data_IF_881508408879
#
_entry.id   IF_881508408879
#
_cell.length_a   1.000
_cell.length_b   1.000
_cell.length_c   1.000
_cell.angle_alpha   90.00
_cell.angle_beta   90.00
_cell.angle_gamma   90.00
#
_symmetry.space_group_name_H-M   'P 1'
#
loop_
_entity.id
_entity.type
_entity.pdbx_description
1 polymer ?
#
# COMPACT_ATOMS: atom_id res chain seq x y z
N UNK A 1 13.13 30.32 -17.64
CA UNK A 1 12.12 30.46 -18.11
C UNK A 1 11.21 29.45 -17.76
N UNK A 2 10.15 29.39 -17.91
CA UNK A 2 8.93 28.06 -17.44
C UNK A 2 8.23 27.36 -18.63
N UNK A 3 8.58 26.16 -18.69
CA UNK A 3 8.17 25.27 -19.54
C UNK A 3 6.42 25.51 -19.58
N UNK A 4 5.79 25.58 -20.91
CA UNK A 4 4.38 25.96 -21.07
C UNK A 4 3.87 24.59 -19.99
N UNK A 5 2.23 24.69 -19.36
CA UNK A 5 1.66 23.29 -19.12
C UNK A 5 1.81 22.34 -20.28
N UNK A 6 1.32 23.13 -21.20
CA UNK A 6 0.81 22.22 -22.33
C UNK A 6 2.30 21.37 -22.93
N UNK A 7 3.21 21.81 -22.98
CA UNK A 7 4.38 20.91 -22.92
C UNK A 7 4.86 20.36 -22.51
N UNK A 8 4.43 20.62 -21.14
CA UNK A 8 4.98 19.42 -20.22
C UNK A 8 4.11 18.23 -20.25
N UNK A 9 2.52 18.33 -20.19
CA UNK A 9 1.85 17.37 -20.97
C UNK A 9 1.96 16.72 -22.09
N UNK A 10 2.64 17.55 -23.72
CA UNK A 10 3.47 16.52 -24.72
C UNK A 10 4.41 15.99 -24.76
N UNK A 11 5.26 16.50 -23.44
CA UNK A 11 6.04 15.37 -23.61
C UNK A 11 5.94 14.24 -22.61
N UNK A 12 5.39 14.40 -21.39
CA UNK A 12 4.89 12.78 -20.92
C UNK A 12 3.92 12.09 -21.84
N UNK A 13 3.18 12.51 -22.49
CA UNK A 13 2.02 11.93 -23.48
C UNK A 13 3.39 10.71 -24.47
N UNK A 14 4.63 10.91 -24.58
CA UNK A 14 5.68 10.40 -25.77
C UNK A 14 6.46 9.34 -24.44
N UNK A 15 6.00 9.29 -23.31
CA UNK A 15 7.11 8.30 -22.05
C UNK A 15 6.13 6.88 -22.40
N UNK A 16 5.79 6.23 -22.84
CA UNK A 16 5.22 4.93 -22.88
C UNK A 16 5.56 4.38 -21.19
N UNK A 17 6.15 4.43 -20.41
CA UNK A 17 6.59 3.94 -19.01
C UNK A 17 5.79 4.43 -18.09
N UNK A 18 5.16 5.56 -18.16
CA UNK A 18 3.78 6.09 -17.13
C UNK A 18 2.45 5.80 -17.03
N UNK A 19 2.62 4.70 -18.03
CA UNK A 19 1.32 3.55 -18.28
C UNK A 19 -0.14 4.10 -18.50
N UNK A 20 -1.19 4.57 -17.39
CA UNK A 20 -2.00 5.19 -17.41
C UNK A 20 -1.84 6.97 -17.37
N UNK A 21 -1.20 7.52 -16.83
CA UNK A 21 -0.69 9.30 -16.96
C UNK A 21 -0.31 9.15 -17.99
N UNK A 22 0.42 8.51 -18.56
CA UNK A 22 0.84 8.81 -20.00
C UNK A 22 -0.36 9.18 -21.01
N UNK A 23 -1.29 8.00 -20.90
CA UNK A 23 -2.79 8.02 -21.74
C UNK A 23 -4.04 9.00 -21.44
N UNK A 24 -3.80 9.54 -19.75
CA UNK A 24 -4.69 10.76 -19.59
C UNK A 24 -3.37 12.17 -20.43
N UNK A 25 -2.44 11.99 -20.18
CA UNK A 25 -1.50 13.16 -20.84
C UNK A 25 -1.96 13.58 -22.54
N UNK A 26 -1.54 12.29 -22.73
CA UNK A 26 -2.17 11.95 -24.36
C UNK A 26 -3.30 12.77 -25.01
N UNK A 27 -4.18 12.19 -24.00
CA UNK A 27 -5.82 12.92 -24.17
C UNK A 27 -5.90 14.50 -23.86
N UNK A 28 -5.37 15.21 -23.19
CA UNK A 28 -4.73 16.58 -22.57
C UNK A 28 -4.09 17.27 -24.03
N UNK A 29 -2.76 16.55 -24.23
CA UNK A 29 -1.98 17.14 -25.55
C UNK A 29 -2.80 16.88 -26.66
N UNK A 30 -3.36 16.13 -27.45
CA UNK A 30 -4.14 15.87 -27.85
C UNK A 30 -5.73 17.00 -27.93
N UNK A 31 -6.35 17.38 -26.88
CA UNK A 31 -6.86 18.80 -27.37
C UNK A 31 -6.24 20.02 -27.44
N UNK A 32 -5.42 19.87 -26.49
CA UNK A 32 -4.70 21.16 -26.68
C UNK A 32 -4.16 21.90 -28.31
N UNK A 33 -3.17 20.56 -29.06
CA UNK A 33 -2.60 20.43 -30.16
C UNK A 33 -3.08 20.75 -31.06
N UNK A 34 -4.57 19.45 -31.10
CA UNK A 34 -4.70 19.07 -32.58
C UNK A 34 -6.09 19.85 -32.30
N UNK A 35 -7.11 19.87 -31.07
CA UNK A 35 -8.16 20.24 -31.27
C UNK A 35 -8.06 21.78 -31.24
N UNK A 36 -6.84 22.31 -30.99
CA UNK A 36 -6.99 24.24 -30.54
C UNK A 36 -7.53 24.58 -29.10
N UNK A 37 -7.83 23.52 -27.85
CA UNK A 37 -8.69 24.15 -27.03
C UNK A 37 -7.67 24.91 -26.17
N UNK A 38 -8.18 25.72 -25.45
CA UNK A 38 -7.39 26.60 -23.91
C UNK A 38 -7.10 25.54 -23.64
N UNK A 39 -5.67 25.71 -22.57
CA UNK A 39 -5.10 24.22 -21.97
C UNK A 39 -5.99 24.35 -20.81
N UNK A 40 -6.19 25.77 -19.98
CA UNK A 40 -7.15 25.41 -18.86
C UNK A 40 -8.42 24.60 -18.94
N UNK A 41 -9.30 25.11 -20.17
CA UNK A 41 -10.54 24.49 -20.72
C UNK A 41 -9.89 23.10 -20.75
N UNK A 42 -8.97 22.25 -21.67
CA UNK A 42 -8.47 21.38 -22.04
C UNK A 42 -8.17 20.62 -20.38
N UNK A 43 -7.68 20.90 -19.48
CA UNK A 43 -7.32 20.35 -17.90
C UNK A 43 -8.47 20.21 -17.09
N UNK A 44 -9.60 21.05 -17.51
CA UNK A 44 -11.35 21.08 -17.03
C UNK A 44 -11.64 19.75 -17.21
N UNK A 45 -11.83 19.38 -18.74
CA UNK A 45 -12.07 18.56 -19.45
C UNK A 45 -11.70 17.41 -18.86
N UNK A 46 -10.37 17.51 -18.88
CA UNK A 46 -9.70 15.81 -17.72
C UNK A 46 -10.00 15.87 -16.54
N UNK A 47 -10.21 16.70 -15.73
CA UNK A 47 -11.15 16.49 -14.08
C UNK A 47 -12.28 16.01 -14.16
N UNK A 48 -12.90 16.19 -15.40
CA UNK A 48 -14.62 15.52 -15.52
C UNK A 48 -14.21 14.03 -15.76
N UNK A 49 -13.19 13.91 -16.43
CA UNK A 49 -13.82 12.55 -17.42
C UNK A 49 -12.62 11.83 -16.71
N UNK A 50 -11.65 12.04 -15.94
CA UNK A 50 -10.60 11.36 -15.20
C UNK A 50 -11.82 10.55 -13.75
N UNK A 51 -11.47 9.27 -13.73
CA UNK A 51 -12.17 8.76 -12.75
C UNK A 51 -11.15 8.82 -11.20
N UNK A 52 -9.82 9.18 -11.08
CA UNK A 52 -8.90 8.78 -10.33
C UNK A 52 -9.11 10.46 -9.66
N UNK A 53 -9.91 10.52 -8.27
CA UNK A 53 -9.53 11.95 -7.61
C UNK A 53 -8.18 12.22 -7.31
N UNK A 54 -7.15 11.66 -6.65
CA UNK A 54 -6.07 11.72 -7.07
C UNK A 54 -5.50 12.75 -7.79
N UNK A 55 -5.38 12.57 -9.10
CA UNK A 55 -5.41 12.83 -10.18
C UNK A 55 -6.24 14.40 -10.72
N UNK A 56 -7.41 14.59 -10.44
CA UNK A 56 -8.37 15.18 -10.54
C UNK A 56 -7.59 16.81 -9.50
N UNK A 57 -7.45 16.47 -8.20
CA UNK A 57 -6.70 17.05 -7.38
C UNK A 57 -5.46 17.58 -7.47
N UNK A 58 -4.34 16.90 -8.62
CA UNK A 58 -3.21 17.34 -9.35
C UNK A 58 -3.38 18.16 -10.37
N UNK A 59 -4.76 18.01 -11.55
CA UNK A 59 -5.10 19.15 -12.47
C UNK A 59 -5.79 19.96 -11.83
N UNK A 60 -6.32 20.18 -10.97
CA UNK A 60 -7.43 21.37 -9.98
C UNK A 60 -6.04 22.08 -9.55
N UNK A 61 -5.03 21.59 -8.89
CA UNK A 61 -3.75 22.56 -8.53
C UNK A 61 -2.99 23.29 -9.60
N UNK A 62 -2.66 22.74 -10.27
CA UNK A 62 -2.30 23.23 -11.87
C UNK A 62 -3.17 24.24 -12.21
N UNK A 63 -4.31 24.17 -12.29
CA UNK A 63 -5.45 25.08 -13.22
C UNK A 63 -5.33 26.36 -11.89
N UNK A 64 -5.16 26.33 -10.91
CA UNK A 64 -5.25 27.25 -9.54
C UNK A 64 -3.85 28.08 -9.44
N UNK A 65 -3.03 27.50 -9.87
CA UNK A 65 -1.54 28.01 -9.90
C UNK A 65 -1.50 28.76 -10.52
N UNK A 66 -2.13 27.97 -11.90
CA UNK A 66 -2.17 28.98 -13.57
C UNK A 66 -2.73 30.13 -13.46
N UNK A 67 -4.08 30.28 -12.76
CA UNK A 67 -5.05 31.04 -12.50
C UNK A 67 -4.71 32.07 -11.71
N UNK A 68 -3.80 31.63 -10.42
CA UNK A 68 -3.56 32.72 -9.56
C UNK A 68 -2.12 33.40 -10.02
N UNK A 69 -1.04 33.25 -10.94
CA UNK A 69 0.21 33.70 -11.48
C UNK A 69 1.19 33.06 -10.44
N UNK A 70 0.58 31.92 -9.94
CA UNK A 70 2.00 31.49 -8.64
C UNK A 70 2.79 30.27 -9.67
N UNK A 71 3.95 30.14 -8.68
CA UNK A 71 5.14 29.72 -9.65
C UNK A 71 4.78 27.86 -9.50
N UNK A 72 4.25 27.54 -10.85
CA UNK A 72 4.10 25.97 -11.16
C UNK A 72 5.61 25.21 -10.28
N UNK A 73 6.33 25.50 -11.04
CA UNK A 73 7.66 24.97 -10.66
C UNK A 73 7.55 24.39 -8.78
N UNK A 74 6.94 25.37 -8.36
CA UNK A 74 6.87 25.64 -7.10
C UNK A 74 5.95 24.24 -6.59
N UNK A 75 4.64 24.44 -7.20
CA UNK A 75 3.36 23.96 -6.78
C UNK A 75 4.26 22.25 -6.96
N UNK A 76 4.49 21.93 -8.10
CA UNK A 76 5.43 20.45 -8.27
C UNK A 76 6.17 20.59 -7.34
N UNK A 77 7.52 21.17 -6.90
CA UNK A 77 7.43 20.65 -5.73
C UNK A 77 6.84 20.00 -4.28
N UNK A 78 6.19 21.17 -3.94
CA UNK A 78 5.24 20.90 -3.30
C UNK A 78 4.19 19.81 -3.40
N UNK A 79 3.82 19.47 -4.66
CA UNK A 79 3.32 17.85 -4.86
C UNK A 79 4.01 16.46 -4.66
N UNK A 80 5.06 16.57 -5.54
CA UNK A 80 5.80 15.68 -5.63
C UNK A 80 6.50 15.74 -3.35
N UNK A 81 6.80 16.54 -3.07
CA UNK A 81 6.68 16.43 -1.60
C UNK A 81 5.90 15.95 -0.39
N UNK A 82 4.70 16.13 -1.16
CA UNK A 82 3.67 15.78 -0.18
C UNK A 82 3.26 13.97 -0.78
N UNK A 83 2.91 14.00 -1.94
CA UNK A 83 2.90 12.66 -2.26
C UNK A 83 4.14 11.48 -1.87
N UNK A 84 5.11 12.18 -2.12
CA UNK A 84 6.50 11.19 -1.21
C UNK A 84 6.43 10.85 0.12
N UNK A 85 5.48 12.01 0.92
CA UNK A 85 5.09 12.04 2.24
C UNK A 85 4.23 10.55 2.34
N UNK A 86 3.03 10.94 1.88
CA UNK A 86 2.06 10.13 1.81
C UNK A 86 2.00 8.44 1.92
N UNK A 87 3.05 8.30 0.73
CA UNK A 87 3.97 6.94 0.39
C UNK A 87 4.83 6.38 1.01
N UNK A 88 5.36 7.25 2.02
CA UNK A 88 6.44 6.91 2.87
C UNK A 88 5.37 6.40 4.14
N UNK A 89 4.53 7.25 4.72
CA UNK A 89 3.17 7.22 5.83
C UNK A 89 2.80 5.29 5.43
N UNK A 90 2.32 5.47 4.43
CA UNK A 90 1.35 4.34 3.85
C UNK A 90 2.51 2.99 3.93
N UNK A 91 3.55 2.55 3.71
CA UNK A 91 4.70 1.80 4.14
C UNK A 91 4.92 1.75 5.41
N UNK A 92 5.12 2.82 6.11
CA UNK A 92 5.31 2.77 7.33
C UNK A 92 4.17 2.11 8.27
N UNK A 93 3.18 2.72 7.66
CA UNK A 93 1.73 1.72 8.18
C UNK A 93 1.40 0.41 7.91
N UNK A 94 2.07 0.23 6.93
CA UNK A 94 2.41 -1.33 6.16
C UNK A 94 3.42 -2.18 7.34
N UNK A 95 4.78 -1.53 7.52
CA UNK A 95 5.35 -2.39 8.36
C UNK A 95 4.73 -2.13 9.78
N UNK A 96 3.97 -1.34 10.65
CA UNK A 96 3.62 -1.59 11.54
C UNK A 96 2.79 -2.76 11.74
N UNK A 97 1.86 -2.59 10.69
CA UNK A 97 1.00 -3.94 11.00
C UNK A 97 1.67 -5.34 10.11
N UNK A 98 2.79 -5.54 9.96
CA UNK A 98 3.44 -6.36 10.00
C UNK A 98 4.54 -6.94 11.15
N UNK A 99 4.73 -5.65 12.08
CA UNK A 99 5.19 -5.67 13.42
C UNK A 99 4.18 -6.67 14.63
N UNK A 100 3.07 -5.89 14.41
CA UNK A 100 2.04 -6.50 15.15
C UNK A 100 1.49 -7.67 14.86
N UNK A 101 1.18 -8.14 13.92
CA UNK A 101 1.42 -9.79 13.32
C UNK A 101 2.55 -10.68 13.81
N UNK A 102 3.68 -10.46 13.55
CA UNK A 102 4.72 -10.78 14.13
C UNK A 102 4.99 -10.94 15.55
N UNK A 103 4.29 -9.84 16.49
CA UNK A 103 4.07 -9.70 17.64
C UNK A 103 3.54 -11.01 18.12
N UNK A 104 2.34 -10.52 17.76
CA UNK A 104 1.23 -11.60 17.96
C UNK A 104 1.57 -13.31 17.80
N UNK A 105 2.38 -13.36 16.44
CA UNK A 105 3.29 -14.85 16.50
C UNK A 105 3.97 -15.32 17.30
N UNK A 106 4.56 -14.80 17.96
CA UNK A 106 5.77 -14.89 19.14
C UNK A 106 5.22 -15.32 20.14
N UNK A 107 4.16 -14.88 20.10
CA UNK A 107 3.43 -14.85 21.71
C UNK A 107 2.44 -16.23 21.70
N UNK A 108 1.50 -16.05 20.84
CA UNK A 108 0.45 -17.07 20.53
C UNK A 108 0.78 -18.43 19.78
N UNK A 109 1.95 -18.51 18.67
CA UNK A 109 2.17 -20.07 18.18
C UNK A 109 3.43 -20.22 18.33
N UNK A 110 4.46 -19.29 19.19
CA UNK A 110 5.50 -20.15 20.19
C UNK A 110 5.45 -20.17 21.23
N UNK A 111 5.31 -19.05 21.85
CA UNK A 111 5.48 -19.19 23.36
C UNK A 111 4.24 -19.73 24.00
N UNK A 112 2.78 -19.55 23.68
CA UNK A 112 1.84 -20.24 24.50
C UNK A 112 1.91 -21.81 24.31
N UNK A 113 2.49 -22.54 22.84
CA UNK A 113 2.45 -23.79 23.00
C UNK A 113 3.92 -24.43 23.32
N UNK A 114 4.58 -23.63 23.64
CA UNK A 114 5.64 -24.00 24.48
C UNK A 114 5.52 -24.00 25.91
N UNK A 115 4.57 -23.27 26.52
CA UNK A 115 4.41 -23.54 28.30
C UNK A 115 3.29 -24.56 28.20
N UNK A 116 2.47 -24.56 27.20
CA UNK A 116 1.79 -25.76 27.17
C UNK A 116 2.46 -27.00 27.26
N UNK A 117 3.07 -27.50 26.47
CA UNK A 117 4.13 -28.56 26.20
C UNK A 117 4.90 -28.77 27.36
N UNK A 118 5.59 -27.97 28.28
CA UNK A 118 5.98 -27.89 29.95
C UNK A 118 5.20 -28.03 30.70
N UNK A 119 3.78 -27.37 30.59
CA UNK A 119 3.25 -27.94 32.08
C UNK A 119 2.25 -29.54 31.87
N UNK A 120 1.89 -29.71 30.55
CA UNK A 120 1.94 -30.78 30.15
C UNK A 120 2.92 -32.22 30.57
N UNK A 121 4.16 -31.89 29.95
CA UNK A 121 5.46 -32.41 30.01
C UNK A 121 5.21 -32.74 32.03
N UNK A 122 5.64 -32.02 32.88
CA UNK A 122 5.97 -32.01 34.41
C UNK A 122 4.87 -32.75 34.71
N UNK A 123 3.46 -32.18 34.76
CA UNK A 123 2.35 -33.01 34.93
C UNK A 123 2.03 -34.03 34.72
N UNK A 124 2.68 -34.90 33.34
CA UNK A 124 2.64 -36.16 33.18
C UNK A 124 3.67 -37.12 34.16
N UNK A 125 4.83 -36.56 33.87
CA UNK A 125 6.45 -37.19 34.66
C UNK A 125 5.42 -37.20 36.38
N UNK A 126 5.29 -36.27 36.78
CA UNK A 126 4.87 -36.05 38.16
C UNK A 126 3.58 -36.87 38.81
N UNK A 127 3.07 -37.11 38.19
CA UNK A 127 1.72 -37.81 38.88
C UNK A 127 1.74 -39.41 38.11
N UNK A 128 1.90 -40.24 39.47
CA UNK A 128 1.70 -41.28 39.00
C UNK A 128 0.27 -42.30 38.50
N UNK A 129 0.06 -41.47 37.38
CA UNK A 129 -0.98 -42.30 36.97
C UNK A 129 -2.52 -41.74 36.80
N UNK A 130 -2.09 -40.33 36.94
CA UNK A 130 -3.50 -39.55 37.13
C UNK A 130 -3.45 -38.25 36.00
N UNK A 131 -2.56 -38.11 35.44
CA UNK A 131 -1.90 -36.86 34.83
C UNK A 131 -2.44 -36.83 33.51
N UNK A 132 -2.70 -36.07 32.55
CA UNK A 132 -2.60 -35.83 30.90
C UNK A 132 -1.72 -36.64 30.43
N UNK A 133 -2.35 -37.66 29.61
CA UNK A 133 -1.64 -38.94 29.16
C UNK A 133 -0.52 -38.07 27.67
N UNK A 134 0.44 -38.71 27.60
CA UNK A 134 1.89 -38.59 26.55
C UNK A 134 0.99 -38.82 25.13
N UNK A 135 -0.10 -39.21 24.99
CA UNK A 135 -0.40 -39.23 23.65
C UNK A 135 -1.13 -38.00 23.20
N UNK A 136 -1.64 -37.29 24.41
CA UNK A 136 -2.17 -35.77 24.21
C UNK A 136 -0.83 -34.71 23.66
N UNK A 137 0.40 -34.96 24.40
CA UNK A 137 1.32 -34.21 24.34
C UNK A 137 1.80 -34.58 22.19
N UNK A 138 1.42 -35.50 22.06
CA UNK A 138 1.92 -35.93 20.68
C UNK A 138 0.84 -35.54 19.72
N UNK A 139 -0.75 -35.74 20.03
CA UNK A 139 -1.67 -34.71 19.46
C UNK A 139 -1.30 -32.83 19.64
N UNK A 140 -1.11 -32.39 20.21
CA UNK A 140 -0.75 -31.33 20.13
C UNK A 140 0.71 -30.51 19.54
N UNK A 141 1.67 -31.34 19.56
CA UNK A 141 2.96 -31.52 18.90
C UNK A 141 2.66 -31.66 17.43
N UNK A 142 2.29 -32.87 16.92
CA UNK A 142 2.40 -33.25 15.72
C UNK A 142 0.99 -32.97 14.91
N UNK A 143 -0.02 -32.46 15.26
CA UNK A 143 -1.09 -31.95 14.26
C UNK A 143 -1.53 -30.45 14.85
N UNK A 144 -1.88 -30.19 16.41
CA UNK A 144 -2.44 -28.91 16.89
C UNK A 144 -1.26 -27.62 16.43
N UNK A 145 0.20 -27.90 16.87
CA UNK A 145 0.93 -26.89 16.14
C UNK A 145 1.19 -26.83 14.95
N UNK A 146 1.64 -27.76 14.23
CA UNK A 146 1.50 -27.97 12.92
C UNK A 146 0.15 -27.15 11.94
N UNK A 147 -0.53 -27.30 12.59
CA UNK A 147 -2.57 -26.45 11.64
C UNK A 147 -1.74 -25.20 12.06
N UNK A 148 -1.70 -24.69 13.59
CA UNK A 148 -1.66 -23.23 14.20
C UNK A 148 -0.69 -22.65 13.31
N UNK A 149 0.77 -23.57 12.75
CA UNK A 149 2.07 -22.59 11.99
C UNK A 149 1.32 -22.22 10.36
N UNK A 150 0.46 -23.44 9.76
CA UNK A 150 -0.18 -23.36 8.72
C UNK A 150 -0.77 -21.94 8.57
N UNK A 151 -2.17 -21.94 9.20
CA UNK A 151 -3.13 -21.35 9.67
C UNK A 151 -2.88 -19.84 10.00
N UNK A 152 -1.37 -19.58 10.95
CA UNK A 152 -0.53 -18.07 10.59
C UNK A 152 0.63 -18.46 8.91
N UNK A 153 0.47 -19.08 8.95
CA UNK A 153 1.46 -18.84 7.46
C UNK A 153 0.14 -18.59 6.18
N UNK A 154 -0.71 -18.73 5.85
CA UNK A 154 -2.08 -18.60 5.26
C UNK A 154 -2.64 -17.04 5.61
N UNK A 155 -2.84 -16.42 6.94
CA UNK A 155 -3.13 -15.58 7.37
C UNK A 155 -2.13 -14.48 6.84
N UNK A 156 -0.79 -14.43 7.04
CA UNK A 156 0.40 -13.70 6.52
C UNK A 156 0.65 -13.17 5.32
N UNK A 157 0.34 -15.06 4.56
CA UNK A 157 0.09 -14.71 2.84
C UNK A 157 -1.30 -13.71 2.72
N UNK A 158 -2.63 -13.87 2.97
CA UNK A 158 -3.40 -13.12 3.24
C UNK A 158 -2.96 -11.77 3.14
N UNK A 159 -2.72 -11.28 4.08
CA UNK A 159 -1.93 -9.84 4.35
C UNK A 159 -1.14 -8.75 3.49
N UNK A 160 -0.08 -10.63 3.17
CA UNK A 160 0.90 -9.45 2.18
C UNK A 160 0.46 -9.14 1.00
N UNK A 161 -0.60 -10.20 0.50
CA UNK A 161 -1.11 -10.00 -1.27
C UNK A 161 -2.01 -9.02 -0.72
N UNK A 162 -2.25 -8.04 0.23
CA UNK A 162 -3.22 -6.63 -0.33
C UNK A 162 -2.29 -5.59 -0.34
N UNK A 163 -0.69 -5.69 0.31
CA UNK A 163 -0.30 -4.48 0.31
C UNK A 163 0.72 -4.71 -1.13
#
# INVERSE_FOLDING_TARGET
AGISPAEIFKKLSKVELYGEVQKEAKKIAKEIYIMGIDTITALKHAIERSPSKKFKDFIQGIISTIQSGSDLNLYFKNIVDRYMQEDLLERKKNLESLAIIAEIFVIAVIAFPLFLVIIIATMSLTSSGGGIPFSFLYLLSFLILPLAYLGFYVMMKSTAVRA
#
